data_IF_391954274201
#
_entry.id   IF_391954274201
#
_cell.length_a   1.000
_cell.length_b   1.000
_cell.length_c   1.000
_cell.angle_alpha   90.00
_cell.angle_beta   90.00
_cell.angle_gamma   90.00
#
_symmetry.space_group_name_H-M   'P 1'
#
loop_
_entity.id
_entity.type
_entity.pdbx_description
1 polymer ?
#
# COMPACT_ATOMS: atom_id res chain seq x y z
N UNK A 1 24.80 1.18 13.73
CA UNK A 1 24.72 -0.23 13.70
C UNK A 1 23.21 0.00 13.01
N UNK A 2 22.94 0.72 11.32
CA UNK A 2 23.52 -0.04 10.55
C UNK A 2 22.52 -0.65 9.74
N UNK A 3 21.29 -0.01 9.40
CA UNK A 3 21.17 1.09 8.27
C UNK A 3 22.17 1.01 6.81
N UNK A 4 22.82 0.03 7.10
CA UNK A 4 23.59 0.19 5.70
C UNK A 4 23.43 -1.56 5.21
N UNK A 5 22.87 -2.49 5.95
CA UNK A 5 22.17 -3.69 5.15
C UNK A 5 20.90 -3.44 4.68
N UNK A 6 20.10 -2.91 4.94
CA UNK A 6 18.86 -2.36 4.62
C UNK A 6 18.21 -2.46 3.17
N UNK A 7 19.64 -2.40 1.85
CA UNK A 7 20.08 -1.21 1.62
C UNK A 7 20.87 -1.81 0.50
N UNK A 8 22.22 -2.60 0.35
CA UNK A 8 22.63 -3.41 -0.18
C UNK A 8 21.87 -4.45 -1.28
N UNK A 9 20.37 -5.02 -0.98
CA UNK A 9 19.68 -5.63 -2.06
C UNK A 9 18.54 -5.85 -2.33
N UNK A 10 17.59 -4.71 -1.96
CA UNK A 10 17.25 -4.18 -3.15
C UNK A 10 17.92 -4.29 -4.31
N UNK A 11 18.72 -4.25 -4.62
CA UNK A 11 20.08 -4.48 -5.39
C UNK A 11 20.35 -5.60 -6.01
N UNK A 12 19.18 -6.65 -5.63
CA UNK A 12 18.92 -8.25 -6.25
C UNK A 12 17.29 -7.69 -6.72
N UNK A 13 17.20 -7.16 -7.00
CA UNK A 13 16.38 -6.77 -8.15
C UNK A 13 16.55 -8.43 -9.41
N UNK A 14 15.56 -8.84 -8.81
CA UNK A 14 15.60 -10.22 -9.13
C UNK A 14 15.13 -10.79 -10.59
N UNK A 15 15.99 -10.22 -11.65
CA UNK A 15 16.36 -10.46 -12.45
C UNK A 15 15.59 -11.67 -13.74
N UNK A 16 14.41 -11.35 -13.23
CA UNK A 16 13.13 -12.26 -14.16
C UNK A 16 12.12 -10.86 -13.77
N UNK A 17 11.72 -9.94 -14.72
CA UNK A 17 10.74 -8.89 -15.17
C UNK A 17 9.74 -10.33 -15.52
N UNK A 18 8.75 -10.48 -14.18
CA UNK A 18 7.67 -11.26 -14.47
C UNK A 18 6.43 -10.65 -15.73
N UNK A 19 6.32 -10.91 -16.69
CA UNK A 19 5.74 -10.61 -17.60
C UNK A 19 4.58 -9.93 -17.34
N UNK A 20 4.38 -8.74 -18.04
CA UNK A 20 3.07 -7.99 -17.72
C UNK A 20 2.06 -9.09 -18.97
N UNK A 21 0.68 -9.07 -17.76
CA UNK A 21 -0.35 -9.98 -17.86
C UNK A 21 -1.05 -8.41 -18.59
N UNK A 22 -1.30 -8.97 -20.00
CA UNK A 22 -2.42 -7.85 -20.14
C UNK A 22 -3.83 -8.40 -20.23
N UNK A 23 -4.76 -7.54 -19.59
CA UNK A 23 -5.62 -7.77 -20.45
C UNK A 23 -6.23 -6.22 -20.16
N UNK A 24 -6.75 -5.14 -20.97
CA UNK A 24 -8.04 -5.01 -21.67
C UNK A 24 -9.05 -4.23 -21.38
N UNK A 25 -9.32 -3.06 -22.37
CA UNK A 25 -10.36 -2.52 -22.31
C UNK A 25 -11.46 -2.38 -20.89
N UNK A 26 -12.01 -1.63 -20.25
CA UNK A 26 -13.04 -0.45 -20.77
C UNK A 26 -13.24 0.50 -20.43
N UNK A 27 -13.23 1.44 -20.72
CA UNK A 27 -13.92 3.54 -20.51
C UNK A 27 -13.93 3.47 -19.26
N UNK A 28 -13.17 4.85 -18.79
CA UNK A 28 -12.93 5.60 -17.69
C UNK A 28 -15.03 5.75 -17.43
N UNK A 29 -15.41 5.17 -16.52
CA UNK A 29 -16.42 5.85 -15.67
C UNK A 29 -16.15 6.66 -14.42
N UNK A 30 -15.22 7.52 -14.66
CA UNK A 30 -14.89 8.79 -13.85
C UNK A 30 -15.98 9.42 -12.59
N UNK A 31 -15.91 8.47 -11.92
CA UNK A 31 -16.47 8.80 -10.53
C UNK A 31 -16.33 8.59 -9.42
N UNK A 32 -15.16 8.39 -9.42
CA UNK A 32 -14.60 7.91 -8.10
C UNK A 32 -13.37 8.26 -7.37
N UNK A 33 -13.54 9.24 -5.73
CA UNK A 33 -12.08 9.84 -5.35
C UNK A 33 -11.57 9.11 -4.10
N UNK A 34 -10.35 9.23 -3.99
CA UNK A 34 -9.65 8.85 -2.54
C UNK A 34 -9.74 10.19 -2.21
N UNK A 35 -10.27 10.54 -0.94
CA UNK A 35 -10.04 11.79 -0.14
C UNK A 35 -9.60 11.60 0.93
N UNK A 36 -8.26 12.20 0.81
CA UNK A 36 -7.50 12.15 2.32
C UNK A 36 -7.59 13.06 3.71
N UNK A 37 -7.51 12.99 4.75
CA UNK A 37 -7.96 13.50 5.94
C UNK A 37 -7.69 15.40 5.54
N UNK A 38 -6.92 15.76 4.82
CA UNK A 38 -6.85 17.19 4.33
C UNK A 38 -7.60 17.54 3.52
N UNK A 39 -8.17 18.34 3.31
CA UNK A 39 -9.32 18.79 2.45
C UNK A 39 -8.39 18.94 0.84
N UNK A 40 -7.76 19.39 0.48
CA UNK A 40 -6.38 18.91 -0.52
C UNK A 40 -6.03 17.95 -0.88
N UNK A 41 -6.57 16.83 -0.62
CA UNK A 41 -6.23 15.16 -0.74
C UNK A 41 -7.19 14.60 -1.38
N UNK A 42 -7.56 14.71 -2.56
CA UNK A 42 -8.11 14.73 -3.56
C UNK A 42 -7.58 13.40 -4.71
N UNK A 43 -7.72 12.09 -4.81
CA UNK A 43 -6.78 11.21 -5.20
C UNK A 43 -7.76 10.63 -6.54
N UNK A 44 -8.10 10.93 -7.97
CA UNK A 44 -8.76 10.00 -8.92
C UNK A 44 -8.60 8.93 -8.46
N UNK A 45 -10.26 7.67 -8.46
CA UNK A 45 -9.40 6.30 -8.29
C UNK A 45 -10.44 5.57 -9.49
N UNK A 46 -9.66 4.49 -9.98
CA UNK A 46 -10.58 3.66 -10.78
C UNK A 46 -11.54 2.65 -10.56
N UNK A 47 -12.48 2.65 -11.40
CA UNK A 47 -13.88 2.08 -10.91
C UNK A 47 -13.52 0.99 -10.20
N UNK A 48 -12.63 0.08 -10.12
CA UNK A 48 -12.34 -1.03 -9.33
C UNK A 48 -11.31 -1.23 -8.60
N UNK A 49 -11.03 -0.28 -7.66
CA UNK A 49 -9.71 -0.59 -6.83
C UNK A 49 -9.76 -1.33 -5.94
N UNK A 50 -8.60 -2.29 -5.83
CA UNK A 50 -9.04 -3.38 -4.78
C UNK A 50 -7.22 -2.44 -3.67
N UNK A 51 -7.47 -3.13 -2.47
CA UNK A 51 -6.71 -3.30 -0.95
C UNK A 51 -5.24 -2.10 -1.98
N UNK A 52 -4.54 -2.81 -2.49
CA UNK A 52 -3.23 -2.25 -2.69
C UNK A 52 -3.39 -1.27 -3.91
N UNK A 53 -4.26 -0.66 -4.50
CA UNK A 53 -4.61 0.36 -5.59
C UNK A 53 -4.65 1.68 -4.76
N UNK A 54 -5.30 1.08 -3.21
CA UNK A 54 -5.78 2.47 -2.49
C UNK A 54 -4.35 2.74 -1.74
N UNK A 55 -3.62 1.97 -1.01
CA UNK A 55 -2.92 1.65 -0.40
C UNK A 55 -1.59 2.35 -1.08
N UNK A 56 -1.63 2.04 -2.29
CA UNK A 56 -0.70 2.87 -3.28
C UNK A 56 -1.07 4.08 -3.67
N UNK A 57 -1.95 4.77 -3.78
CA UNK A 57 -2.74 6.12 -3.98
C UNK A 57 -2.12 7.03 -2.73
N UNK A 58 -2.89 6.43 -1.55
CA UNK A 58 -3.11 7.05 -0.54
C UNK A 58 -1.36 7.47 0.32
N UNK A 59 -0.22 6.85 -0.05
CA UNK A 59 0.88 6.45 0.21
C UNK A 59 2.00 7.41 -0.37
N UNK A 60 1.40 7.57 -1.71
CA UNK A 60 2.25 7.90 -3.18
C UNK A 60 3.05 7.34 -3.72
N UNK A 61 2.48 5.33 -3.22
CA UNK A 61 3.71 4.48 -4.02
C UNK A 61 4.13 4.81 -5.30
N UNK A 62 5.17 4.92 -5.75
CA UNK A 62 5.63 4.63 -6.96
C UNK A 62 6.07 3.83 -7.89
N UNK A 63 6.23 3.61 -8.93
CA UNK A 63 6.77 2.29 -9.68
C UNK A 63 8.00 1.98 -9.29
N UNK A 64 8.85 2.96 -8.95
CA UNK A 64 10.11 2.20 -8.54
C UNK A 64 9.80 2.11 -6.99
N UNK A 65 9.20 1.97 -6.15
CA UNK A 65 8.77 1.81 -4.57
C UNK A 65 8.15 0.18 -4.07
N UNK A 66 9.08 -0.26 -3.54
CA UNK A 66 8.97 -1.67 -3.14
C UNK A 66 7.88 -1.99 -2.45
N UNK A 67 6.27 -2.70 -2.15
CA UNK A 67 5.48 -2.76 -1.14
C UNK A 67 5.45 -4.27 -1.18
N UNK A 68 5.63 -4.86 0.37
CA UNK A 68 5.07 -6.08 0.75
C UNK A 68 5.22 -6.56 2.08
N UNK A 69 5.43 -7.78 2.85
CA UNK A 69 5.04 -7.75 3.77
C UNK A 69 6.76 -8.48 4.62
N UNK A 70 7.10 -7.49 5.51
CA UNK A 70 7.97 -8.15 6.03
C UNK A 70 7.66 -8.17 7.82
N UNK A 71 8.28 -9.07 8.54
CA UNK A 71 8.38 -9.36 9.61
C UNK A 71 9.40 -8.19 10.61
N UNK A 72 8.64 -7.16 11.13
CA UNK A 72 9.31 -6.41 12.79
C UNK A 72 10.33 -7.62 13.47
N UNK A 73 11.80 -6.89 13.91
CA UNK A 73 12.36 -7.69 14.48
C UNK A 73 11.91 -8.03 15.94
N UNK A 74 11.67 -8.99 16.52
CA UNK A 74 11.16 -9.55 17.26
C UNK A 74 10.83 -10.93 18.06
N UNK A 75 9.71 -11.32 18.64
CA UNK A 75 10.36 -12.96 19.21
C UNK A 75 9.88 -13.64 17.96
N UNK A 76 11.12 -14.28 17.61
CA UNK A 76 11.61 -15.71 16.59
C UNK A 76 10.12 -16.51 16.79
N UNK A 77 9.62 -16.76 17.62
CA UNK A 77 8.32 -17.54 17.91
C UNK A 77 6.99 -16.94 17.69
N UNK A 78 6.62 -15.51 17.90
CA UNK A 78 5.50 -15.27 17.50
C UNK A 78 6.34 -13.55 16.44
N UNK A 79 6.67 -13.81 15.40
CA UNK A 79 6.86 -12.35 14.55
C UNK A 79 6.17 -11.52 14.43
N UNK A 80 6.03 -10.46 14.73
CA UNK A 80 5.15 -9.23 14.39
C UNK A 80 4.84 -8.67 12.89
N UNK A 81 4.39 -9.20 12.04
CA UNK A 81 4.20 -9.43 10.87
C UNK A 81 3.99 -7.46 10.31
N UNK A 82 3.72 -6.77 8.83
CA UNK A 82 3.86 -5.78 9.22
C UNK A 82 3.79 -5.31 7.31
N UNK A 83 3.42 -4.55 6.99
CA UNK A 83 2.96 -4.18 5.43
C UNK A 83 4.15 -2.99 5.44
N UNK A 84 5.40 -2.85 4.70
CA UNK A 84 6.01 -2.44 4.27
C UNK A 84 6.35 -1.26 3.11
N UNK A 85 6.51 -0.61 2.79
CA UNK A 85 7.22 0.38 2.07
C UNK A 85 8.66 0.49 2.10
N UNK A 86 9.28 0.53 1.21
CA UNK A 86 10.66 0.77 0.54
C UNK A 86 10.38 1.51 -0.62
N UNK A 87 11.63 2.88 -0.27
CA UNK A 87 11.51 3.82 -1.00
C UNK A 87 12.70 3.55 -2.16
N UNK A 88 12.31 4.26 -3.73
CA UNK A 88 13.29 3.97 -4.28
C UNK A 88 14.17 4.63 -4.45
N UNK A 89 14.12 6.32 -3.48
CA UNK A 89 14.88 7.11 -2.69
C UNK A 89 16.00 6.50 -1.91
N UNK A 90 15.35 5.49 -1.26
CA UNK A 90 15.61 4.52 -0.35
C UNK A 90 14.79 5.09 0.81
N UNK A 91 14.91 4.14 2.20
CA UNK A 91 14.12 4.19 3.26
C UNK A 91 12.89 3.18 3.75
N UNK A 92 12.65 2.87 4.41
CA UNK A 92 11.43 2.01 4.47
C UNK A 92 10.33 2.53 5.94
N UNK A 93 9.41 2.40 5.49
CA UNK A 93 7.72 3.41 5.74
C UNK A 93 6.60 1.76 6.54
N UNK A 94 6.68 1.59 7.86
CA UNK A 94 5.75 1.09 7.79
C UNK A 94 4.57 1.46 7.86
N UNK A 95 3.40 0.72 6.78
CA UNK A 95 2.32 1.04 6.12
C UNK A 95 0.84 0.67 6.91
N UNK A 96 0.93 -0.95 7.99
CA UNK A 96 0.45 -1.51 8.85
C UNK A 96 0.70 -1.85 9.90
N UNK A 97 -0.32 -1.73 11.57
CA UNK A 97 -0.37 -2.11 12.26
C UNK A 97 0.51 -3.48 12.67
N UNK A 98 1.10 -3.76 13.24
CA UNK A 98 1.38 -5.16 13.80
C UNK A 98 0.74 -6.20 13.97
N UNK A 99 0.79 -7.32 13.07
CA UNK A 99 0.13 -8.45 13.23
C UNK A 99 0.47 -9.60 13.86
N UNK A 100 0.20 -10.74 14.87
CA UNK A 100 0.94 -11.32 15.46
C UNK A 100 0.15 -12.87 14.50
N UNK A 101 1.20 -13.71 13.67
CA UNK A 101 0.88 -14.41 13.39
C UNK A 101 1.46 -15.88 13.27
N UNK A 102 1.60 -16.82 13.48
CA UNK A 102 2.26 -18.01 14.15
C UNK A 102 3.22 -18.35 12.68
N UNK A 103 4.36 -18.92 12.65
CA UNK A 103 5.24 -19.05 11.48
C UNK A 103 4.41 -19.99 10.70
N UNK A 104 4.81 -19.94 9.06
CA UNK A 104 3.93 -20.56 8.65
C UNK A 104 2.86 -20.59 7.75
N UNK A 105 2.43 -19.39 8.37
CA UNK A 105 1.23 -18.62 7.76
C UNK A 105 1.20 -18.66 5.97
N UNK A 106 0.65 -19.16 5.35
CA UNK A 106 0.24 -18.98 3.64
C UNK A 106 0.50 -17.25 3.33
N UNK A 107 1.73 -17.40 3.03
CA UNK A 107 2.32 -15.64 2.23
C UNK A 107 1.16 -14.47 1.57
N UNK A 108 -0.22 -15.53 0.88
CA UNK A 108 -0.81 -14.68 0.14
C UNK A 108 -1.85 -14.10 1.37
N UNK A 109 -2.25 -15.05 2.63
CA UNK A 109 -3.39 -15.24 3.28
C UNK A 109 -2.72 -14.12 4.23
N UNK A 110 -1.63 -13.87 4.67
CA UNK A 110 -0.69 -13.22 5.57
C UNK A 110 -0.73 -11.85 4.61
N UNK A 111 -0.85 -11.61 3.33
CA UNK A 111 -1.00 -10.25 2.58
C UNK A 111 -1.95 -10.15 2.56
N UNK A 112 -3.02 -10.50 2.08
CA UNK A 112 -4.43 -9.97 2.43
C UNK A 112 -5.23 -9.39 3.40
N UNK A 113 -4.74 -10.41 4.70
CA UNK A 113 -4.84 -9.39 5.89
C UNK A 113 -4.27 -8.34 6.27
N UNK A 114 -2.82 -7.77 6.05
CA UNK A 114 -2.01 -7.21 6.37
C UNK A 114 -2.53 -5.48 5.16
N UNK A 115 -3.29 -6.30 4.29
CA UNK A 115 -3.31 -4.98 2.99
C UNK A 115 -4.87 -4.59 3.94
N UNK A 116 -5.91 -5.78 4.27
CA UNK A 116 -7.04 -4.91 4.59
C UNK A 116 -6.65 -4.16 6.35
N UNK A 117 -5.77 -4.72 6.83
CA UNK A 117 -5.71 -3.88 7.96
C UNK A 117 -5.15 -2.38 7.55
N UNK A 118 -3.89 -2.34 6.62
CA UNK A 118 -3.66 -1.02 6.44
C UNK A 118 -4.56 0.38 5.73
N UNK A 119 -5.22 -0.81 4.83
CA UNK A 119 -6.77 0.32 4.44
C UNK A 119 -7.97 0.60 5.96
N UNK A 120 -7.90 -0.30 6.65
CA UNK A 120 -8.51 0.08 8.07
C UNK A 120 -7.55 1.39 9.16
N UNK A 121 -6.43 1.17 8.62
CA UNK A 121 -5.42 2.02 9.51
C UNK A 121 -5.51 3.60 8.43
N UNK A 122 -5.65 3.64 6.98
CA UNK A 122 -6.12 4.88 6.48
C UNK A 122 -7.51 5.40 6.77
N UNK A 123 -8.49 4.33 7.32
CA UNK A 123 -9.68 4.83 7.35
C UNK A 123 -9.55 5.51 8.84
N UNK A 124 -9.00 5.03 9.67
CA UNK A 124 -8.81 5.61 11.29
C UNK A 124 -8.15 7.10 11.00
N UNK A 125 -7.28 7.40 9.74
CA UNK A 125 -6.83 8.55 9.86
C UNK A 125 -7.96 9.44 9.21
N UNK A 126 -8.64 8.93 8.63
CA UNK A 126 -10.09 9.79 7.90
C UNK A 126 -9.43 10.02 6.36
N UNK A 127 -9.00 8.70 5.75
CA UNK A 127 -9.19 8.82 4.08
C UNK A 127 -10.76 8.21 4.34
N UNK A 128 -11.69 8.65 3.06
CA UNK A 128 -12.77 8.16 2.78
C UNK A 128 -12.76 7.80 0.80
N UNK A 129 -13.42 7.03 0.56
CA UNK A 129 -13.51 6.59 -0.95
C UNK A 129 -15.45 7.54 -1.49
N UNK A 130 -15.32 8.22 -2.43
CA UNK A 130 -16.88 9.20 -2.55
C UNK A 130 -16.55 8.68 -4.05
N UNK A 131 -17.97 7.95 -3.94
CA UNK A 131 -18.68 7.87 -5.35
C UNK A 131 -19.11 9.48 -5.88
N UNK A 132 -18.63 9.79 -6.95
CA UNK A 132 -19.37 11.13 -7.68
C UNK A 132 -18.55 12.47 -8.16
N UNK A 133 -18.58 13.05 -8.68
CA UNK A 133 -17.96 14.27 -8.71
C UNK A 133 -17.65 15.11 -6.98
N UNK A 134 -16.85 15.25 -6.50
CA UNK A 134 -16.85 16.11 -5.14
C UNK A 134 -17.20 17.48 -5.65
N UNK A 135 -18.69 18.14 -5.51
CA UNK A 135 -19.04 19.19 -5.09
C UNK A 135 -17.64 20.08 -4.23
N UNK A 136 -16.57 20.63 -5.24
CA UNK A 136 -15.56 21.48 -4.57
C UNK A 136 -16.72 22.63 -4.59
N UNK A 137 -16.90 22.66 -2.62
CA UNK A 137 -17.81 24.00 -2.92
C UNK A 137 -16.48 25.03 -3.06
N UNK A 138 -17.27 25.54 -4.08
CA UNK A 138 -16.34 27.17 -4.40
C UNK A 138 -16.87 28.32 -3.47
N UNK A 139 -15.61 28.52 -2.26
CA UNK A 139 -16.17 29.82 -1.11
C UNK A 139 -16.96 31.16 -2.60
N UNK A 140 -17.97 31.73 -2.05
CA UNK A 140 -18.61 32.76 -2.66
C UNK A 140 -17.78 33.81 -2.34
#
# INVERSE_FOLDING_TARGET
MQGLASFDRCLAQRHAFAAPAARSDNRPSLNRYLIGPLADQVLPLAAAADALTLLKLAHRIGPGDWLGVLAEEGSRHTPAWRLAVCRAEGGLEWLSPAWHARAGTAPQQLQAELQTRAVQALWAQGWRVLDGVPALSTPD
#
